data_IF_101183139689
#
_entry.id   IF_101183139689
#
_cell.length_a   1.000
_cell.length_b   1.000
_cell.length_c   1.000
_cell.angle_alpha   90.00
_cell.angle_beta   90.00
_cell.angle_gamma   90.00
#
_symmetry.space_group_name_H-M   'P 1'
#
loop_
_entity.id
_entity.type
_entity.pdbx_description
1 polymer ?
#
# COMPACT_ATOMS: atom_id res chain seq x y z
N UNK A 1 8.64 7.65 27.09
CA UNK A 1 7.97 7.87 26.96
C UNK A 1 7.58 7.64 25.41
N UNK A 2 6.64 7.43 24.83
CA UNK A 2 5.75 6.80 23.38
C UNK A 2 5.61 8.41 22.82
N UNK A 3 6.31 8.22 21.72
CA UNK A 3 6.69 9.34 20.75
C UNK A 3 4.83 8.97 19.60
N UNK A 4 4.88 10.65 19.26
CA UNK A 4 3.26 10.66 18.44
C UNK A 4 3.68 9.88 17.22
N UNK A 5 4.95 9.81 17.35
CA UNK A 5 5.46 8.86 15.29
C UNK A 5 5.73 7.36 15.90
N UNK A 6 5.15 7.23 17.22
CA UNK A 6 6.01 4.99 17.07
C UNK A 6 4.30 4.61 16.71
N UNK A 7 4.89 3.13 16.28
CA UNK A 7 3.93 2.24 15.97
C UNK A 7 2.60 2.07 17.22
N UNK A 8 1.84 2.55 17.07
CA UNK A 8 0.83 1.62 18.72
C UNK A 8 0.64 0.05 18.36
N UNK A 9 0.80 -0.95 18.72
CA UNK A 9 0.71 -2.01 18.99
C UNK A 9 -0.82 -2.20 19.26
N UNK A 10 -1.50 -3.42 18.64
CA UNK A 10 -2.84 -3.46 18.99
C UNK A 10 -3.59 -4.52 17.81
N UNK A 11 -4.91 -4.47 17.88
CA UNK A 11 -5.61 -5.28 16.92
C UNK A 11 -6.48 -4.57 15.86
N UNK A 12 -6.12 -5.39 14.70
CA UNK A 12 -7.06 -4.94 13.79
C UNK A 12 -7.88 -5.83 13.02
N UNK A 13 -9.18 -5.59 13.56
CA UNK A 13 -10.57 -6.44 13.73
C UNK A 13 -11.35 -5.91 12.07
N UNK A 14 -11.72 -7.12 10.99
CA UNK A 14 -12.63 -6.92 10.08
C UNK A 14 -13.83 -7.62 10.48
N UNK A 15 -14.79 -6.52 10.06
CA UNK A 15 -16.19 -6.73 10.24
C UNK A 15 -17.04 -6.60 8.83
N UNK A 16 -18.22 -6.05 9.60
CA UNK A 16 -19.39 -6.33 8.24
C UNK A 16 -19.72 -4.96 7.21
N UNK A 17 -19.27 -3.88 8.61
CA UNK A 17 -19.48 -2.59 8.54
C UNK A 17 -18.10 -2.02 8.14
N UNK A 18 -17.15 -2.51 8.24
CA UNK A 18 -15.69 -1.94 8.08
C UNK A 18 -14.35 -2.45 8.72
N UNK A 19 -13.14 -2.31 8.78
CA UNK A 19 -12.24 -2.43 9.83
C UNK A 19 -12.17 -1.13 11.03
N UNK A 20 -11.75 -1.99 12.20
CA UNK A 20 -11.71 -1.14 13.59
C UNK A 20 -10.03 -1.75 13.83
N UNK A 21 -9.27 -1.02 14.65
CA UNK A 21 -7.82 -0.78 15.31
C UNK A 21 -8.17 -0.01 16.73
N UNK A 22 -7.54 -1.13 17.40
CA UNK A 22 -7.82 -1.11 19.01
C UNK A 22 -6.20 -1.25 19.63
N UNK A 23 -5.97 0.25 19.81
CA UNK A 23 -4.70 0.21 20.57
C UNK A 23 -4.37 -0.36 21.83
N UNK A 24 -3.44 -1.78 22.38
CA UNK A 24 -3.15 -2.29 23.75
C UNK A 24 -3.08 -1.67 24.85
N UNK A 25 -2.98 -0.01 24.41
CA UNK A 25 -2.61 0.88 25.46
C UNK A 25 -4.71 0.91 25.90
N UNK A 26 -5.51 0.91 25.64
CA UNK A 26 -6.42 1.15 25.57
C UNK A 26 -6.94 2.50 25.16
N UNK A 27 -5.71 3.20 24.92
CA UNK A 27 -6.04 4.58 24.42
C UNK A 27 -5.90 5.07 23.08
N UNK A 28 -6.90 4.78 22.04
CA UNK A 28 -6.78 5.08 20.68
C UNK A 28 -7.33 3.62 19.97
N UNK A 29 -8.41 3.96 19.43
CA UNK A 29 -9.24 3.36 18.04
C UNK A 29 -9.79 4.50 17.06
N UNK A 30 -9.40 3.43 15.65
CA UNK A 30 -9.82 4.19 14.64
C UNK A 30 -10.99 2.80 13.94
N UNK A 31 -12.11 3.46 13.45
CA UNK A 31 -13.29 3.00 12.75
C UNK A 31 -13.17 3.56 11.51
N UNK A 32 -13.04 2.37 10.66
CA UNK A 32 -13.03 3.14 8.82
C UNK A 32 -14.23 2.32 8.51
N UNK A 33 -15.32 3.07 7.79
CA UNK A 33 -16.26 1.81 7.06
C UNK A 33 -15.75 1.51 5.89
N UNK A 34 -16.31 0.37 5.12
CA UNK A 34 -15.71 -0.05 4.05
C UNK A 34 -16.03 1.14 2.91
N UNK A 35 -17.33 1.57 2.97
CA UNK A 35 -18.08 3.10 1.89
C UNK A 35 -16.63 3.79 1.92
N UNK A 36 -15.87 4.39 2.70
CA UNK A 36 -15.04 5.61 3.32
C UNK A 36 -14.02 4.98 2.62
N UNK A 37 -13.72 3.62 2.50
CA UNK A 37 -11.78 3.32 1.74
C UNK A 37 -11.94 3.50 0.46
N UNK A 38 -10.88 4.58 -0.18
CA UNK A 38 -10.99 4.74 -1.50
C UNK A 38 -10.14 3.56 -2.13
N UNK A 39 -9.03 3.44 -1.55
CA UNK A 39 -8.32 1.87 -2.01
C UNK A 39 -7.16 1.08 -0.82
N UNK A 40 -6.62 -0.01 -1.32
CA UNK A 40 -6.12 -0.32 -0.26
C UNK A 40 -4.57 -0.69 -0.68
N UNK A 41 -3.66 -0.11 -0.27
CA UNK A 41 -2.23 -0.51 -1.26
C UNK A 41 -1.36 -1.69 0.03
N UNK A 42 -1.16 -2.99 -0.45
CA UNK A 42 -0.53 -3.68 -0.05
C UNK A 42 1.26 -4.03 -0.17
N UNK A 43 1.73 -3.89 0.97
CA UNK A 43 3.00 -3.04 0.94
C UNK A 43 4.09 -4.81 0.67
N UNK A 44 4.00 -4.92 -0.50
CA UNK A 44 4.78 -6.31 -1.34
C UNK A 44 6.39 -5.90 -1.43
N UNK A 45 6.96 -6.91 -0.56
CA UNK A 45 8.66 -6.98 -0.55
C UNK A 45 8.99 -8.10 -1.74
N UNK A 46 10.18 -7.63 -1.76
CA UNK A 46 10.30 -8.35 -3.02
C UNK A 46 9.91 -9.11 -3.78
N UNK A 47 9.24 -10.50 -3.91
CA UNK A 47 7.75 -11.09 -5.03
C UNK A 47 6.99 -11.78 -4.57
N UNK A 48 7.41 -12.02 -2.91
CA UNK A 48 5.96 -12.85 -2.33
C UNK A 48 6.08 -12.30 -0.51
N UNK A 49 6.68 -11.60 0.23
CA UNK A 49 6.15 -11.37 1.14
C UNK A 49 5.71 -10.03 1.46
N UNK A 50 4.47 -9.74 2.55
CA UNK A 50 3.54 -8.74 2.72
C UNK A 50 3.73 -8.17 3.86
N UNK A 51 4.57 -7.22 4.29
CA UNK A 51 4.86 -6.83 5.44
C UNK A 51 3.21 -6.15 6.18
N UNK A 52 2.08 -5.84 5.63
CA UNK A 52 1.22 -4.61 5.53
C UNK A 52 0.94 -4.06 4.38
N UNK A 53 -0.11 -2.82 4.86
CA UNK A 53 -0.59 -2.37 4.19
C UNK A 53 -1.14 -0.77 4.56
N UNK A 54 -1.58 0.30 2.91
CA UNK A 54 -1.68 1.01 3.40
C UNK A 54 -3.26 1.72 3.53
N UNK A 55 -4.48 2.07 3.95
CA UNK A 55 -5.86 2.44 3.74
C UNK A 55 -5.98 3.38 3.25
N UNK A 56 -6.16 3.92 2.18
CA UNK A 56 -6.37 5.33 2.03
C UNK A 56 -7.66 5.55 1.87
N UNK A 57 -8.35 6.88 2.84
CA UNK A 57 -9.84 6.88 2.45
C UNK A 57 -9.96 8.01 2.22
N UNK A 58 -11.62 8.43 1.86
CA UNK A 58 -11.86 9.62 0.28
C UNK A 58 -11.74 10.82 1.00
N UNK A 59 -11.82 11.23 2.23
CA UNK A 59 -10.94 12.46 3.09
C UNK A 59 -9.18 12.44 2.59
N UNK A 60 -8.93 11.51 2.22
CA UNK A 60 -7.09 12.11 1.84
C UNK A 60 -6.42 11.54 2.67
N UNK A 61 -6.83 11.30 3.97
CA UNK A 61 -6.41 10.35 4.86
C UNK A 61 -5.78 9.34 4.49
N UNK A 62 -4.33 8.50 4.91
CA UNK A 62 -3.77 7.47 4.70
C UNK A 62 -3.27 6.68 6.18
N UNK A 63 -3.64 5.39 6.43
CA UNK A 63 -2.74 4.62 7.30
C UNK A 63 -2.24 3.68 7.16
N UNK A 64 -0.91 3.30 8.16
CA UNK A 64 0.13 2.26 7.94
C UNK A 64 -0.60 1.57 8.63
N UNK A 65 -0.42 0.29 8.26
CA UNK A 65 -0.70 -1.19 9.08
C UNK A 65 0.40 -2.25 8.76
N UNK A 66 1.27 -2.34 10.22
CA UNK A 66 2.39 -3.21 9.70
C UNK A 66 1.15 -4.55 10.67
N UNK A 67 1.03 -5.56 10.00
CA UNK A 67 0.41 -6.54 10.69
C UNK A 67 1.03 -8.18 10.70
N UNK A 68 1.04 -8.86 11.50
CA UNK A 68 0.89 -10.60 11.33
C UNK A 68 0.90 -11.46 10.25
N UNK A 69 -0.54 -11.27 10.11
CA UNK A 69 -1.80 -11.98 9.33
C UNK A 69 -2.08 -10.94 7.91
N UNK A 70 -1.31 -10.26 7.56
CA UNK A 70 -1.58 -8.97 6.41
C UNK A 70 -2.31 -10.11 4.71
N UNK A 71 -2.09 -10.91 4.93
CA UNK A 71 -2.32 -11.45 3.59
C UNK A 71 -3.91 -11.97 3.42
N UNK A 72 -4.17 -12.19 5.06
CA UNK A 72 -5.57 -12.26 5.37
C UNK A 72 -6.57 -11.54 5.62
N UNK A 73 -5.89 -10.64 6.14
CA UNK A 73 -6.50 -9.46 6.08
C UNK A 73 -7.00 -8.58 4.75
N UNK A 74 -5.65 -8.47 3.61
CA UNK A 74 -5.81 -8.10 2.42
C UNK A 74 -6.92 -8.87 1.74
N UNK A 75 -7.46 -10.00 2.05
CA UNK A 75 -8.04 -11.35 1.24
C UNK A 75 -9.29 -10.75 1.62
N UNK A 76 -9.91 -10.30 3.19
CA UNK A 76 -10.91 -10.33 3.97
C UNK A 76 -11.11 -8.21 2.98
N UNK A 77 -10.67 -7.68 3.09
CA UNK A 77 -10.98 -6.33 2.37
C UNK A 77 -10.93 -6.53 0.98
N UNK A 78 -10.27 -7.82 -0.08
CA UNK A 78 -10.60 -7.73 -1.23
C UNK A 78 -12.08 -8.30 -1.85
N UNK A 79 -12.75 -9.13 -0.34
CA UNK A 79 -14.28 -9.48 -0.67
C UNK A 79 -15.08 -8.50 -0.51
N UNK A 80 -14.63 -7.56 0.80
CA UNK A 80 -15.82 -5.84 0.83
C UNK A 80 -15.51 -4.91 0.10
N UNK A 81 -13.97 -4.73 -0.67
CA UNK A 81 -14.50 -3.62 -1.59
C UNK A 81 -13.90 -4.03 -2.95
N UNK A 82 -13.83 -5.25 -3.53
CA UNK A 82 -13.48 -5.48 -5.04
C UNK A 82 -11.97 -5.60 -5.11
N UNK A 83 -11.85 -6.61 -6.35
CA UNK A 83 -10.16 -5.98 -6.55
C UNK A 83 -9.68 -4.85 -7.05
N UNK A 84 -10.44 -4.13 -7.69
CA UNK A 84 -10.24 -3.00 -8.37
C UNK A 84 -9.61 -1.59 -7.21
N UNK A 85 -10.26 -2.04 -5.81
CA UNK A 85 -9.76 -1.08 -4.62
C UNK A 85 -8.10 -1.77 -4.38
N UNK A 86 -7.94 -3.23 -4.75
CA UNK A 86 -6.31 -3.82 -3.57
C UNK A 86 -5.77 -3.29 -4.68
N UNK A 87 -4.56 -2.40 -4.84
CA UNK A 87 -3.21 -2.35 -5.34
C UNK A 87 -2.20 -2.52 -4.74
N UNK A 88 -0.67 -2.91 -5.05
CA UNK A 88 0.22 -3.01 -5.38
C UNK A 88 0.60 -1.50 -4.45
N UNK A 89 1.28 -1.57 -3.71
CA UNK A 89 2.00 -0.17 -3.30
C UNK A 89 3.46 -0.10 -3.96
N UNK A 90 3.38 1.07 -4.61
CA UNK A 90 5.02 1.83 -5.71
C UNK A 90 6.42 1.12 -4.89
N UNK A 91 7.05 0.32 -4.96
CA UNK A 91 8.16 0.42 -4.40
C UNK A 91 9.37 1.08 -5.56
N UNK A 92 9.90 1.71 -4.39
CA UNK A 92 11.26 2.43 -5.15
C UNK A 92 11.55 2.12 -6.30
N UNK A 93 12.43 0.65 -6.09
CA UNK A 93 13.09 0.25 -6.97
C UNK A 93 12.30 -0.43 -8.41
N UNK A 94 10.59 -0.12 -8.19
CA UNK A 94 10.35 -0.82 -9.64
C UNK A 94 9.77 0.44 -10.41
N UNK A 95 10.47 1.64 -9.92
CA UNK A 95 10.01 2.98 -10.93
C UNK A 95 11.11 3.37 -11.60
N UNK A 96 12.46 3.56 -10.64
CA UNK A 96 13.61 3.56 -10.88
C UNK A 96 14.31 2.76 -12.19
N UNK A 97 14.00 1.76 -12.71
CA UNK A 97 14.42 0.67 -13.58
C UNK A 97 13.85 1.37 -14.72
N UNK A 98 12.12 1.32 -14.51
CA UNK A 98 11.36 1.74 -15.93
C UNK A 98 11.42 3.00 -16.74
N UNK A 99 12.54 4.21 -15.44
CA UNK A 99 12.60 5.47 -16.10
C UNK A 99 14.15 5.17 -16.62
N UNK A 100 15.35 4.38 -15.77
CA UNK A 100 16.40 4.24 -16.27
C UNK A 100 16.35 3.67 -17.87
N UNK A 101 15.66 2.54 -17.62
CA UNK A 101 15.26 2.12 -18.89
C UNK A 101 14.80 2.69 -20.48
N UNK A 102 13.93 3.21 -20.16
CA UNK A 102 13.12 4.66 -21.10
C UNK A 102 13.90 5.59 -21.45
N UNK A 103 14.72 6.01 -20.30
CA UNK A 103 16.01 6.84 -21.24
C UNK A 103 16.82 6.43 -21.74
N UNK A 104 18.04 5.48 -21.56
CA UNK A 104 18.76 4.97 -22.05
C UNK A 104 18.18 4.33 -23.57
N UNK A 105 16.98 3.93 -23.67
CA UNK A 105 16.63 3.89 -25.01
C UNK A 105 16.30 4.90 -26.08
N UNK A 106 15.74 6.04 -25.28
CA UNK A 106 15.89 7.20 -26.08
C UNK A 106 17.12 8.13 -26.28
N UNK A 107 17.80 7.40 -25.68
CA UNK A 107 19.20 8.09 -25.89
C UNK A 107 20.11 7.54 -27.16
N UNK A 108 20.24 5.83 -26.97
CA UNK A 108 20.61 5.28 -27.39
C UNK A 108 19.95 5.44 -28.87
N UNK A 109 18.86 5.79 -29.44
CA UNK A 109 17.89 5.73 -30.63
C UNK A 109 18.49 6.93 -30.94
N UNK A 110 18.81 8.28 -30.61
CA UNK A 110 19.21 9.77 -30.91
C UNK A 110 20.46 9.53 -31.37
N UNK A 111 20.87 8.79 -31.16
CA UNK A 111 22.84 8.22 -31.03
C UNK A 111 22.79 7.38 -32.48
N UNK A 112 21.81 6.59 -32.68
CA UNK A 112 21.73 5.83 -33.71
C UNK A 112 21.14 6.03 -34.76
N UNK A 113 21.07 7.46 -35.69
CA UNK A 113 20.63 7.99 -36.82
C UNK A 113 21.16 9.04 -37.09
N UNK A 114 22.43 8.93 -37.10
CA UNK A 114 23.69 9.05 -38.15
C UNK A 114 24.63 8.45 -38.67
N UNK A 115 23.56 7.60 -39.40
CA UNK A 115 24.81 6.90 -40.28
C UNK A 115 23.60 6.21 -41.72
N UNK A 116 23.06 7.17 -42.77
CA UNK A 116 22.61 6.83 -43.78
C UNK A 116 22.08 8.35 -44.27
N UNK A 117 22.79 9.18 -45.02
CA UNK A 117 22.92 9.81 -46.32
C UNK A 117 23.85 10.11 -46.29
#
# INVERSE_FOLDING_TARGET
MVSASDPKPGFLILGDGGLEFRADSGHGYIMIPWANIKRVRAQVYMKTHIRGFFIDVDDGRSFNFVASKAVEALRIMRDHLGSAKLVKAATLTGTMNKRFHNLWQNVTKRFGRKENK
#
